data_IF_907618014926
#
_entry.id   IF_907618014926
#
_cell.length_a   1.000
_cell.length_b   1.000
_cell.length_c   1.000
_cell.angle_alpha   90.00
_cell.angle_beta   90.00
_cell.angle_gamma   90.00
#
_symmetry.space_group_name_H-M   'P 1'
#
loop_
_entity.id
_entity.type
_entity.pdbx_description
1 polymer ?
#
# COMPACT_ATOMS: atom_id res chain seq x y z
N UNK A 1 -0.75 12.72 -9.60
CA UNK A 1 -1.17 14.17 -9.77
C UNK A 1 0.29 15.15 -9.29
N UNK A 2 0.40 16.08 -10.25
CA UNK A 2 -1.00 17.35 -11.23
C UNK A 2 0.02 17.79 -12.24
N UNK A 3 0.41 16.70 -13.16
CA UNK A 3 1.25 17.24 -14.27
C UNK A 3 -0.13 17.40 -15.24
N UNK A 4 -1.26 17.92 -14.92
CA UNK A 4 -2.40 18.11 -16.05
C UNK A 4 -2.37 16.89 -17.01
N UNK A 5 -2.49 15.67 -16.41
CA UNK A 5 -2.15 14.70 -17.17
C UNK A 5 -3.30 13.71 -16.44
N UNK A 6 -4.26 13.15 -17.19
CA UNK A 6 -5.48 12.41 -17.18
C UNK A 6 -4.47 11.18 -16.11
N UNK A 7 -5.03 10.71 -14.83
CA UNK A 7 -4.41 9.76 -13.87
C UNK A 7 -4.21 8.61 -14.61
N UNK A 8 -3.38 7.52 -14.31
CA UNK A 8 -3.31 6.64 -15.18
C UNK A 8 -2.92 5.51 -14.14
N UNK A 9 -3.07 4.18 -14.61
CA UNK A 9 -3.13 3.08 -13.73
C UNK A 9 -1.97 2.99 -12.75
N UNK A 10 -0.90 3.68 -13.16
CA UNK A 10 0.20 3.67 -12.04
C UNK A 10 -0.32 4.42 -10.84
N UNK A 11 -0.97 5.61 -11.01
CA UNK A 11 -1.57 6.36 -9.99
C UNK A 11 -2.88 5.69 -9.31
N UNK A 12 -3.56 5.19 -9.58
CA UNK A 12 -4.23 4.14 -9.06
C UNK A 12 -3.55 3.22 -8.05
N UNK A 13 -2.66 2.27 -8.73
CA UNK A 13 -2.51 1.19 -7.72
C UNK A 13 -1.05 2.07 -6.43
N UNK A 14 -0.47 3.15 -6.72
CA UNK A 14 0.43 4.07 -5.62
C UNK A 14 -1.05 4.34 -4.82
N UNK A 15 -1.99 4.88 -4.63
CA UNK A 15 -3.04 5.62 -4.03
C UNK A 15 -3.40 3.98 -3.01
N UNK A 16 -3.46 3.07 -4.09
CA UNK A 16 -4.00 1.55 -3.34
C UNK A 16 -3.04 0.81 -2.27
N UNK A 17 -1.69 1.34 -2.92
CA UNK A 17 -0.19 0.63 -2.06
C UNK A 17 -0.42 2.23 -0.57
N UNK A 18 -0.77 3.21 -1.00
CA UNK A 18 -1.22 4.33 0.40
C UNK A 18 -1.98 3.51 1.37
N UNK A 19 -3.29 3.03 0.33
CA UNK A 19 -4.22 2.39 1.49
C UNK A 19 -3.99 1.82 2.30
N UNK A 20 -3.47 0.77 1.82
CA UNK A 20 -2.43 -0.61 3.04
C UNK A 20 -1.38 -0.19 3.95
N UNK A 21 -0.34 0.68 3.27
CA UNK A 21 0.06 1.02 4.51
C UNK A 21 -0.65 2.20 5.69
N UNK A 22 -1.60 2.08 4.93
CA UNK A 22 -2.84 2.99 6.23
C UNK A 22 -3.21 2.19 6.83
N UNK A 23 -4.29 0.68 6.16
CA UNK A 23 -4.20 -0.26 7.01
C UNK A 23 -3.37 -0.77 7.98
N UNK A 24 -1.91 -1.03 7.93
CA UNK A 24 -0.93 -1.81 8.40
C UNK A 24 -0.45 -0.60 9.66
N UNK A 25 0.02 0.46 9.02
CA UNK A 25 0.19 1.42 10.47
C UNK A 25 -0.51 2.44 11.17
N UNK A 26 -1.80 2.68 10.64
CA UNK A 26 -3.26 3.34 11.11
C UNK A 26 -2.92 4.91 10.55
N UNK A 27 -1.93 5.32 9.95
CA UNK A 27 -1.98 6.66 9.84
C UNK A 27 -0.99 7.02 8.70
N UNK A 28 -0.81 7.54 7.57
CA UNK A 28 -0.08 8.36 6.93
C UNK A 28 0.77 9.41 7.68
N UNK A 29 1.62 10.40 6.51
CA UNK A 29 2.66 11.32 7.42
C UNK A 29 1.74 12.17 6.96
N UNK A 30 0.78 12.26 6.23
CA UNK A 30 0.14 13.35 5.57
C UNK A 30 -1.77 12.95 5.43
N UNK A 31 -1.91 12.74 6.58
CA UNK A 31 -3.42 12.39 6.91
C UNK A 31 -3.91 13.43 7.34
N UNK A 32 -3.27 14.64 8.26
CA UNK A 32 -3.88 15.62 8.48
C UNK A 32 -3.30 17.42 8.03
N UNK A 33 -3.05 17.46 6.95
CA UNK A 33 -2.54 17.96 6.41
C UNK A 33 -3.49 18.68 4.89
N UNK A 34 -3.75 19.50 5.00
CA UNK A 34 -4.68 20.55 4.05
C UNK A 34 -4.10 21.12 2.88
N UNK A 35 -2.68 21.62 2.91
CA UNK A 35 -1.86 21.81 1.90
C UNK A 35 -1.43 20.99 0.98
N UNK A 36 -2.03 21.36 -0.46
CA UNK A 36 -1.73 20.38 -1.61
C UNK A 36 -0.28 20.12 -1.62
N UNK A 37 0.57 21.75 -1.52
CA UNK A 37 1.99 21.80 -1.91
C UNK A 37 3.04 20.91 -0.93
N UNK A 38 2.52 20.68 0.06
CA UNK A 38 2.86 20.06 1.57
C UNK A 38 3.10 18.23 1.28
N UNK A 39 1.81 18.19 0.91
CA UNK A 39 1.18 16.87 0.55
C UNK A 39 2.50 16.49 -0.39
N UNK A 40 2.25 17.05 -1.39
CA UNK A 40 2.90 16.78 -2.46
C UNK A 40 4.26 16.41 -2.69
N UNK A 41 4.91 17.70 -2.03
CA UNK A 41 6.74 17.33 -1.17
C UNK A 41 6.50 15.79 -0.26
N UNK A 42 5.80 15.63 0.71
CA UNK A 42 6.28 14.45 1.31
C UNK A 42 5.78 13.18 0.55
N UNK A 43 4.99 13.81 -0.36
CA UNK A 43 4.56 12.01 -1.31
C UNK A 43 5.64 11.77 -2.49
N UNK A 44 6.55 13.27 -2.25
CA UNK A 44 8.11 13.12 -3.46
C UNK A 44 8.59 12.19 -2.86
N UNK A 45 9.09 13.17 -1.49
CA UNK A 45 10.09 12.66 -0.22
C UNK A 45 10.29 10.99 0.15
N UNK A 46 8.69 10.54 0.16
CA UNK A 46 8.90 9.10 0.46
C UNK A 46 8.81 8.04 -0.87
N UNK A 47 8.78 8.72 -2.22
CA UNK A 47 9.25 8.14 -3.33
C UNK A 47 10.67 7.63 -3.64
N UNK A 48 11.54 8.56 -2.51
CA UNK A 48 12.87 8.37 -2.75
C UNK A 48 13.52 7.05 -2.11
N UNK A 49 14.31 6.18 -1.92
CA UNK A 49 14.87 5.24 -1.61
C UNK A 49 14.64 5.43 -0.20
N UNK A 50 15.60 6.71 0.59
CA UNK A 50 15.62 7.05 1.82
C UNK A 50 13.92 6.86 2.76
N UNK A 51 13.33 8.04 1.70
CA UNK A 51 11.72 8.42 2.30
C UNK A 51 11.20 7.21 2.49
N UNK A 52 11.08 6.04 1.33
CA UNK A 52 10.44 4.82 1.39
C UNK A 52 10.49 4.02 2.87
N UNK A 53 11.92 3.85 3.08
CA UNK A 53 12.45 3.01 3.87
C UNK A 53 11.89 3.69 5.49
N UNK A 54 11.93 4.64 5.45
CA UNK A 54 11.23 5.52 6.99
C UNK A 54 9.60 5.25 6.84
N UNK A 55 9.29 5.20 5.46
CA UNK A 55 7.61 5.22 5.64
C UNK A 55 7.29 3.39 5.89
N UNK A 56 8.15 2.96 5.10
CA UNK A 56 7.68 1.33 5.02
C UNK A 56 8.25 0.03 6.48
N UNK A 57 8.97 0.96 7.38
CA UNK A 57 10.26 0.80 8.70
C UNK A 57 9.00 -0.45 9.41
N UNK A 58 7.91 -0.52 9.14
CA UNK A 58 7.34 -1.52 10.28
C UNK A 58 6.19 -2.45 9.21
N UNK A 59 6.45 -2.22 8.03
CA UNK A 59 5.62 -3.01 7.09
C UNK A 59 6.34 -4.05 6.40
N UNK A 60 5.72 -5.83 5.72
CA UNK A 60 6.25 -5.96 5.38
C UNK A 60 7.42 -5.52 4.14
N UNK A 61 8.99 -6.34 4.40
CA UNK A 61 9.94 -6.10 2.92
C UNK A 61 9.05 -5.44 1.52
N UNK A 62 7.92 -6.67 0.79
CA UNK A 62 7.44 -6.84 0.18
C UNK A 62 6.80 -5.50 -0.69
N UNK A 63 6.31 -4.89 0.60
CA UNK A 63 5.86 -3.15 0.29
C UNK A 63 6.94 -2.25 -0.80
N UNK A 64 8.45 -2.59 0.23
CA UNK A 64 9.45 -1.76 -0.98
C UNK A 64 9.23 -2.68 -1.89
N UNK A 65 9.60 -3.38 -2.61
CA UNK A 65 9.59 -4.22 -3.80
C UNK A 65 8.64 -3.56 -4.32
N UNK A 66 7.31 -3.81 -4.28
CA UNK A 66 5.76 -2.77 -4.69
C UNK A 66 6.18 -1.61 -5.43
N UNK A 67 6.46 -0.85 -4.31
CA UNK A 67 6.20 0.68 -4.30
C UNK A 67 7.55 0.67 -5.03
N UNK A 68 8.74 0.07 -5.02
CA UNK A 68 9.19 0.75 -6.09
C UNK A 68 9.10 -0.09 -7.39
N UNK A 69 8.55 -0.98 -7.91
CA UNK A 69 8.09 -1.59 -8.91
C UNK A 69 6.82 -0.62 -9.48
N UNK A 70 5.71 0.12 -8.83
CA UNK A 70 4.78 1.03 -9.27
C UNK A 70 5.80 2.41 -9.43
N UNK A 71 6.67 2.92 -9.20
CA UNK A 71 7.96 4.06 -9.01
C UNK A 71 8.34 4.17 -10.45
N UNK A 72 8.66 2.37 -10.46
CA UNK A 72 9.37 2.61 -12.19
C UNK A 72 8.33 2.48 -13.41
N UNK A 73 7.04 2.04 -12.98
CA UNK A 73 6.10 2.21 -13.96
C UNK A 73 5.87 3.74 -15.10
N UNK A 74 5.93 3.48 -16.67
CA UNK A 74 5.49 4.50 -16.77
C UNK A 74 3.56 5.00 -17.03
N UNK A 75 3.37 6.16 -17.52
CA UNK A 75 2.20 6.36 -17.35
C UNK A 75 1.18 5.41 -18.27
N UNK A 76 1.44 4.86 -19.66
CA UNK A 76 1.17 4.21 -20.47
C UNK A 76 1.61 2.88 -20.20
N UNK A 77 2.20 2.00 -19.36
CA UNK A 77 2.39 0.65 -19.34
C UNK A 77 1.57 0.06 -18.31
N UNK A 78 1.08 -0.95 -18.79
CA UNK A 78 0.36 -1.79 -18.22
C UNK A 78 1.07 -2.57 -16.96
N UNK A 79 0.77 -2.55 -15.58
CA UNK A 79 1.03 -3.10 -14.88
C UNK A 79 0.90 -4.36 -14.68
N UNK A 80 1.86 -5.34 -14.27
CA UNK A 80 2.25 -6.78 -13.68
C UNK A 80 1.59 -7.02 -12.34
N UNK A 81 0.21 -7.13 -12.49
CA UNK A 81 -0.52 -7.60 -11.56
C UNK A 81 -0.13 -9.21 -11.04
N UNK A 82 0.77 -9.50 -11.73
CA UNK A 82 0.56 -11.13 -11.41
C UNK A 82 2.04 -10.91 -10.45
N UNK A 83 3.00 -9.41 -10.30
CA UNK A 83 4.08 -9.41 -9.64
C UNK A 83 3.45 -9.34 -8.13
N UNK A 84 2.23 -8.24 -7.85
CA UNK A 84 2.30 -7.46 -7.19
C UNK A 84 1.68 -8.64 -5.96
N UNK A 85 0.43 -9.67 -6.99
CA UNK A 85 -0.01 -10.62 -6.00
C UNK A 85 0.83 -12.04 -5.45
N UNK A 86 1.55 -12.16 -5.91
CA UNK A 86 3.19 -12.99 -5.75
C UNK A 86 3.54 -12.37 -4.42
N UNK A 87 4.32 -10.94 -4.59
CA UNK A 87 4.85 -10.46 -3.53
C UNK A 87 3.56 -10.19 -2.11
N UNK A 88 2.23 -10.52 -2.23
CA UNK A 88 1.23 -10.38 -1.32
C UNK A 88 1.33 -11.33 -0.95
N UNK A 89 1.25 -12.81 -1.80
CA UNK A 89 1.15 -14.30 -1.00
C UNK A 89 2.69 -14.81 -0.11
N UNK A 90 3.68 -14.02 -0.71
CA UNK A 90 4.75 -14.20 0.01
C UNK A 90 4.61 -13.15 1.59
N UNK A 91 4.59 -12.42 1.41
CA UNK A 91 4.10 -12.22 2.92
C UNK A 91 2.93 -12.88 3.73
N UNK A 92 1.53 -12.99 3.44
CA UNK A 92 0.91 -13.99 4.21
C UNK A 92 1.79 -15.62 4.42
N UNK A 93 2.26 -16.28 3.64
CA UNK A 93 3.21 -17.15 3.64
C UNK A 93 4.46 -17.48 4.82
N UNK A 94 5.18 -15.97 4.92
CA UNK A 94 6.31 -15.97 5.61
C UNK A 94 5.88 -14.85 7.23
N UNK A 95 4.82 -14.89 7.05
CA UNK A 95 4.03 -14.57 8.02
C UNK A 95 3.60 -15.70 9.00
N UNK A 96 3.21 -17.04 8.29
CA UNK A 96 2.24 -18.01 8.48
C UNK A 96 0.68 -17.44 8.26
N UNK A 97 0.05 -16.38 8.06
CA UNK A 97 -1.04 -15.87 8.04
C UNK A 97 -2.01 -16.86 6.82
N UNK A 98 -3.60 -16.90 7.30
CA UNK A 98 -4.20 -17.25 6.32
C UNK A 98 -5.01 -16.02 5.57
N UNK A 99 -5.36 -16.10 4.58
CA UNK A 99 -6.20 -15.24 3.87
C UNK A 99 -7.60 -15.41 4.46
N UNK A 100 -7.99 -16.49 5.10
CA UNK A 100 -9.20 -15.79 5.57
C UNK A 100 -8.86 -16.50 6.90
N UNK A 101 -10.11 -16.05 8.12
CA UNK A 101 -11.22 -15.08 7.96
C UNK A 101 -10.62 -13.87 8.27
N UNK A 102 -11.15 -13.16 7.49
CA UNK A 102 -10.82 -11.29 7.87
C UNK A 102 -11.59 -11.05 9.27
N UNK A 103 -10.53 -10.02 9.98
CA UNK A 103 -11.43 -9.72 11.33
C UNK A 103 -13.01 -9.31 11.59
N UNK A 104 -12.76 -8.89 10.71
CA UNK A 104 -14.47 -8.44 10.83
C UNK A 104 -15.68 -9.66 10.94
N UNK A 105 -14.95 -10.81 10.49
CA UNK A 105 -15.64 -12.02 10.39
C UNK A 105 -15.71 -13.31 11.80
N UNK A 106 -14.72 -12.58 12.71
CA UNK A 106 -14.48 -13.18 14.03
C UNK A 106 -16.11 -12.95 15.01
N UNK A 107 -16.26 -11.83 15.06
CA UNK A 107 -17.37 -11.64 15.54
C UNK A 107 -18.49 -12.38 14.81
N UNK A 108 -18.92 -12.72 14.10
CA UNK A 108 -20.21 -13.65 13.63
C UNK A 108 -19.51 -15.12 14.11
N UNK A 109 -18.02 -15.29 13.99
CA UNK A 109 -17.87 -16.83 14.49
C UNK A 109 -17.80 -17.27 15.76
N UNK A 110 -17.87 -16.12 16.90
CA UNK A 110 -17.84 -15.95 18.34
C UNK A 110 -18.93 -16.42 18.47
N UNK A 111 -19.91 -15.75 17.99
CA UNK A 111 -21.59 -15.72 18.28
C UNK A 111 -22.62 -17.29 17.92
N UNK A 112 -21.48 -18.02 16.79
CA UNK A 112 -22.13 -19.50 16.56
C UNK A 112 -21.51 -20.53 17.39
N UNK A 113 -20.38 -19.93 18.36
CA UNK A 113 -19.58 -20.84 19.06
C UNK A 113 -19.90 -21.09 20.30
N UNK A 114 -21.14 -19.97 20.79
CA UNK A 114 -21.35 -19.85 22.11
C UNK A 114 -23.34 -20.63 21.90
N UNK A 115 -23.60 -20.97 21.16
CA UNK A 115 -25.10 -21.78 20.52
C UNK A 115 -24.32 -23.54 20.79
#
# INVERSE_FOLDING_TARGET
>A
CHRRRPPGRRDDLESWMYQQIEFTKGSLPWKNLDDEHAIMSIKETVRTDDGMQKLLKSCPKEYIEIMKYICKLKHTSRPDYDLIYKLLRKILFEAHLQEYPYDWEYESLQCFRNK
#
